data_IF_881098290781
#
_entry.id   IF_881098290781
#
_cell.length_a   1.000
_cell.length_b   1.000
_cell.length_c   1.000
_cell.angle_alpha   90.00
_cell.angle_beta   90.00
_cell.angle_gamma   90.00
#
_symmetry.space_group_name_H-M   'P 1'
#
loop_
_entity.id
_entity.type
_entity.pdbx_description
1 polymer ?
#
# COMPACT_ATOMS: atom_id res chain seq x y z
N UNK A 1 12.24 19.07 -6.79
CA UNK A 1 10.82 19.00 -5.97
C UNK A 1 9.91 20.05 -7.10
N UNK A 2 10.00 20.53 -7.53
CA UNK A 2 9.70 21.89 -8.56
C UNK A 2 8.55 20.94 -9.90
N UNK A 3 9.67 20.69 -10.47
CA UNK A 3 9.26 19.40 -11.39
C UNK A 3 8.35 18.23 -10.83
N UNK A 4 8.34 17.75 -9.99
CA UNK A 4 7.32 16.56 -9.83
C UNK A 4 6.26 17.25 -9.39
N UNK A 5 6.27 18.22 -8.64
CA UNK A 5 4.43 18.99 -8.08
C UNK A 5 3.54 19.44 -9.36
N UNK A 6 5.18 19.77 -10.44
CA UNK A 6 4.85 20.09 -12.00
C UNK A 6 3.85 18.93 -12.65
N UNK A 7 4.40 17.69 -12.06
CA UNK A 7 3.79 16.51 -12.91
C UNK A 7 2.27 16.02 -12.13
N UNK A 8 2.50 16.27 -11.04
CA UNK A 8 1.65 15.63 -10.30
C UNK A 8 0.48 17.04 -10.41
N UNK A 9 0.28 18.13 -10.65
CA UNK A 9 -0.39 19.32 -11.24
C UNK A 9 -1.03 18.92 -12.55
N UNK A 10 -0.17 18.33 -13.66
CA UNK A 10 -1.02 17.99 -14.90
C UNK A 10 -1.76 16.83 -14.71
N UNK A 11 -1.11 15.42 -14.51
CA UNK A 11 -2.19 14.47 -13.80
C UNK A 11 -3.52 14.72 -13.14
N UNK A 12 -3.45 15.50 -12.20
CA UNK A 12 -4.52 16.10 -11.82
C UNK A 12 -5.49 16.48 -12.52
N UNK A 13 -5.23 17.71 -13.38
CA UNK A 13 -5.82 18.41 -14.28
C UNK A 13 -6.53 17.56 -15.57
N UNK A 14 -5.62 16.59 -15.75
CA UNK A 14 -5.78 15.28 -17.18
C UNK A 14 -7.20 14.77 -16.89
N UNK A 15 -7.04 14.09 -15.37
CA UNK A 15 -7.99 13.54 -14.51
C UNK A 15 -9.49 14.32 -14.08
N UNK A 16 -9.37 15.48 -13.88
CA UNK A 16 -10.44 16.44 -13.71
C UNK A 16 -11.06 16.65 -15.03
N UNK A 17 -10.10 16.28 -16.61
CA UNK A 17 -10.89 16.93 -17.41
C UNK A 17 -12.30 16.26 -17.80
N UNK A 18 -12.73 14.94 -17.14
CA UNK A 18 -13.77 14.22 -17.39
C UNK A 18 -13.78 13.91 -15.55
N UNK A 19 -14.65 14.71 -15.44
CA UNK A 19 -15.05 14.93 -14.04
C UNK A 19 -16.12 13.74 -13.73
N UNK A 20 -16.91 13.87 -14.73
CA UNK A 20 -18.16 12.72 -14.18
C UNK A 20 -17.59 11.20 -14.29
N UNK A 21 -16.46 10.51 -15.03
CA UNK A 21 -15.83 9.50 -15.26
C UNK A 21 -14.85 9.57 -13.72
N UNK A 22 -14.23 10.68 -13.37
CA UNK A 22 -13.05 10.36 -12.22
C UNK A 22 -14.31 10.48 -10.90
N UNK A 23 -15.53 11.31 -11.03
CA UNK A 23 -16.15 10.80 -9.99
C UNK A 23 -16.49 9.12 -9.64
N UNK A 24 -17.62 8.84 -10.80
CA UNK A 24 -18.01 7.39 -11.05
C UNK A 24 -16.68 6.79 -10.47
N UNK A 25 -15.84 6.76 -11.02
CA UNK A 25 -14.83 5.84 -10.72
C UNK A 25 -14.29 5.59 -9.17
N UNK A 26 -14.42 7.05 -8.61
CA UNK A 26 -14.11 7.33 -7.08
C UNK A 26 -15.26 6.93 -6.31
N UNK A 27 -16.24 6.98 -6.90
CA UNK A 27 -17.66 6.46 -6.07
C UNK A 27 -17.65 4.88 -5.68
N UNK A 28 -17.64 4.70 -7.04
CA UNK A 28 -17.73 2.71 -7.39
C UNK A 28 -16.38 2.39 -6.21
N UNK A 29 -15.48 2.54 -6.04
CA UNK A 29 -14.08 2.66 -5.22
C UNK A 29 -14.90 2.74 -3.80
N UNK A 30 -15.27 3.94 -3.48
CA UNK A 30 -15.78 4.20 -2.61
C UNK A 30 -16.41 2.74 -1.86
N UNK A 31 -17.88 2.63 -2.60
CA UNK A 31 -18.83 1.63 -2.53
C UNK A 31 -17.87 0.24 -2.12
N UNK A 32 -16.94 -0.06 -3.27
CA UNK A 32 -16.48 -1.52 -2.43
C UNK A 32 -15.24 -1.62 -1.43
N UNK A 33 -14.71 -0.32 -1.09
CA UNK A 33 -14.11 -0.03 0.44
C UNK A 33 -15.12 -0.36 1.59
N UNK A 34 -16.47 0.24 0.90
CA UNK A 34 -17.48 0.80 2.57
C UNK A 34 -18.16 -0.92 2.22
N UNK A 35 -18.29 -2.02 1.69
CA UNK A 35 -18.83 -3.14 1.64
C UNK A 35 -17.73 -3.89 2.31
N UNK A 36 -16.38 -3.64 2.50
CA UNK A 36 -15.59 -4.49 3.25
C UNK A 36 -15.72 -3.89 5.03
N UNK A 37 -15.86 -2.77 5.17
CA UNK A 37 -16.06 -2.38 6.53
C UNK A 37 -17.53 -2.75 6.84
N UNK A 38 -18.53 -3.02 6.23
CA UNK A 38 -20.02 -3.11 6.55
C UNK A 38 -20.18 -5.00 6.82
N UNK A 39 -19.04 -5.58 6.25
CA UNK A 39 -18.69 -7.14 6.50
C UNK A 39 -18.25 -6.98 7.91
N UNK A 40 -17.22 -6.20 8.46
CA UNK A 40 -16.72 -6.24 9.73
C UNK A 40 -17.71 -6.20 10.62
N UNK A 41 -18.65 -4.87 10.31
CA UNK A 41 -19.29 -4.71 11.21
C UNK A 41 -20.59 -5.47 11.63
N UNK A 42 -20.99 -6.32 10.78
CA UNK A 42 -22.02 -7.45 10.75
C UNK A 42 -21.72 -8.68 11.33
N UNK A 43 -20.14 -9.13 11.17
CA UNK A 43 -19.68 -10.33 11.72
C UNK A 43 -19.11 -9.70 13.00
N UNK A 44 -18.82 -8.97 13.66
CA UNK A 44 -18.79 -8.59 15.26
C UNK A 44 -19.44 -7.24 15.59
N UNK A 45 -20.88 -7.44 16.13
CA UNK A 45 -21.19 -7.09 16.79
C UNK A 45 -20.56 -5.91 17.84
N UNK A 46 -20.85 -5.21 18.88
CA UNK A 46 -20.18 -4.80 19.77
C UNK A 46 -20.13 -6.14 20.96
N UNK A 47 -19.16 -5.65 21.83
CA UNK A 47 -18.73 -6.34 22.89
C UNK A 47 -18.56 -7.78 22.52
N UNK A 48 -17.92 -8.53 20.99
CA UNK A 48 -17.79 -9.36 20.89
C UNK A 48 -15.89 -9.38 20.01
N UNK A 49 -15.46 -9.99 21.48
CA UNK A 49 -13.82 -9.70 20.89
C UNK A 49 -13.46 -11.36 19.96
N UNK A 50 -13.16 -11.16 19.00
CA UNK A 50 -12.31 -12.20 17.99
C UNK A 50 -10.38 -12.47 18.45
N UNK A 51 -10.05 -13.42 18.76
CA UNK A 51 -8.65 -13.63 19.03
C UNK A 51 -8.49 -12.45 19.97
N UNK A 52 -8.73 -11.86 21.05
CA UNK A 52 -8.96 -10.68 21.74
C UNK A 52 -8.93 -9.15 21.17
N UNK A 53 -9.33 -9.29 20.03
CA UNK A 53 -9.64 -7.75 19.01
C UNK A 53 -10.82 -7.47 19.21
N UNK A 54 -11.35 -6.27 19.63
CA UNK A 54 -12.80 -6.24 19.66
C UNK A 54 -13.09 -5.55 18.15
N UNK A 55 -14.07 -5.01 18.04
CA UNK A 55 -14.82 -4.49 16.48
C UNK A 55 -13.50 -3.14 16.23
N UNK A 56 -13.85 -2.50 17.04
CA UNK A 56 -12.96 -1.16 16.63
C UNK A 56 -11.78 -1.07 16.89
N UNK A 57 -10.99 -2.06 17.46
CA UNK A 57 -9.55 -2.21 16.99
C UNK A 57 -9.39 -3.07 15.77
N UNK A 58 -10.21 -3.79 15.57
CA UNK A 58 -9.87 -4.84 13.92
C UNK A 58 -10.52 -3.51 12.87
N UNK A 59 -11.52 -2.50 12.86
CA UNK A 59 -11.43 -1.60 12.12
C UNK A 59 -10.55 -0.55 11.83
N UNK A 60 -9.64 -0.03 13.44
CA UNK A 60 -8.65 0.49 13.48
C UNK A 60 -7.56 -0.27 12.23
N UNK A 61 -7.11 -1.56 12.37
CA UNK A 61 -6.35 -2.27 12.20
C UNK A 61 -6.37 -2.27 9.99
N UNK A 62 -7.48 -2.10 9.79
CA UNK A 62 -8.45 -2.10 8.30
C UNK A 62 -8.00 -1.19 7.53
N UNK A 63 -7.91 0.31 8.72
CA UNK A 63 -8.21 1.54 8.35
C UNK A 63 -6.46 1.55 8.34
N UNK A 64 -5.54 1.91 8.98
CA UNK A 64 -4.42 1.77 9.04
C UNK A 64 -3.67 1.20 7.28
N UNK A 65 -3.78 -0.17 7.04
CA UNK A 65 -3.87 -0.76 6.09
C UNK A 65 -4.22 0.05 4.50
N UNK A 66 -5.37 -0.01 4.65
CA UNK A 66 -5.96 0.48 3.94
C UNK A 66 -5.95 2.00 3.16
N UNK A 67 -5.62 3.01 4.44
CA UNK A 67 -5.02 4.45 4.14
C UNK A 67 -3.22 3.91 3.51
N UNK A 68 -2.61 2.60 4.36
CA UNK A 68 -1.56 2.96 3.63
C UNK A 68 -1.23 2.31 1.90
N UNK A 69 -2.20 1.14 2.06
CA UNK A 69 -2.08 0.87 0.71
C UNK A 69 -2.76 1.81 -0.57
N UNK A 70 -3.03 2.53 0.43
CA UNK A 70 -4.19 3.66 -0.98
C UNK A 70 -3.16 5.17 -1.24
N UNK A 71 -2.46 5.47 0.14
CA UNK A 71 -1.34 6.07 -0.73
C UNK A 71 -0.06 6.32 -1.35
N UNK A 72 0.19 4.64 -1.02
CA UNK A 72 1.22 3.70 -2.10
C UNK A 72 0.88 4.14 -3.56
N UNK A 73 -0.44 3.06 -3.53
CA UNK A 73 -1.15 3.18 -5.05
C UNK A 73 -1.27 4.43 -5.63
N UNK A 74 -1.34 5.29 -4.86
CA UNK A 74 -1.88 6.70 -5.33
C UNK A 74 -0.32 7.34 -6.44
N UNK A 75 0.74 6.83 -5.63
CA UNK A 75 2.10 7.34 -6.03
C UNK A 75 2.96 6.34 -6.80
N UNK A 76 2.67 5.13 -6.38
CA UNK A 76 3.93 3.90 -7.04
C UNK A 76 2.89 3.22 -8.37
N UNK A 77 1.78 3.33 -8.38
CA UNK A 77 1.24 2.40 -9.93
C UNK A 77 1.97 2.91 -11.06
N UNK A 78 2.74 3.69 -11.05
CA UNK A 78 3.53 3.97 -12.06
C UNK A 78 4.31 2.77 -12.79
N UNK A 79 4.67 1.54 -11.59
CA UNK A 79 5.39 0.45 -12.04
C UNK A 79 4.22 -0.46 -12.96
N UNK A 80 3.16 -0.05 -12.18
CA UNK A 80 1.91 -1.39 -13.66
C UNK A 80 2.80 -1.14 -15.04
N UNK A 81 2.80 0.25 -15.25
CA UNK A 81 3.28 0.23 -16.58
C UNK A 81 4.31 0.04 -16.87
N UNK A 82 5.55 -0.67 -16.18
CA UNK A 82 6.53 -0.88 -16.79
C UNK A 82 6.91 -1.90 -17.55
N UNK A 83 5.70 -2.93 -17.68
CA UNK A 83 5.76 -3.99 -19.00
C UNK A 83 5.92 -3.39 -20.38
N UNK A 84 4.47 -2.82 -20.61
CA UNK A 84 4.39 -2.15 -21.25
C UNK A 84 5.08 -1.22 -22.22
N UNK A 85 6.24 0.16 -21.00
CA UNK A 85 7.38 0.61 -21.71
C UNK A 85 8.38 -0.55 -21.62
N UNK A 86 8.66 -1.50 -21.67
CA UNK A 86 9.71 -2.58 -21.98
C UNK A 86 9.40 -3.26 -23.33
N UNK A 87 7.77 -3.30 -23.38
CA UNK A 87 7.69 -4.04 -25.15
C UNK A 87 7.58 -3.12 -25.92
N UNK A 88 7.38 -1.53 -25.77
CA UNK A 88 7.18 -1.10 -26.66
C UNK A 88 9.11 -0.61 -26.65
N UNK A 89 9.72 -0.65 -26.14
CA UNK A 89 11.03 0.03 -26.07
C UNK A 89 11.20 1.44 -25.50
N UNK A 90 10.31 2.05 -25.17
CA UNK A 90 10.20 3.64 -23.95
C UNK A 90 11.03 3.49 -22.98
N UNK A 91 11.31 2.42 -22.69
CA UNK A 91 12.15 2.21 -21.42
C UNK A 91 13.62 2.88 -21.97
N UNK A 92 14.36 2.56 -23.06
CA UNK A 92 15.53 3.35 -23.36
C UNK A 92 15.50 4.90 -23.30
N UNK A 93 14.51 5.50 -23.31
CA UNK A 93 13.98 6.84 -22.77
C UNK A 93 14.23 7.18 -21.23
N UNK A 94 13.69 6.34 -20.63
CA UNK A 94 13.97 6.54 -18.93
C UNK A 94 15.68 6.08 -19.17
N UNK A 95 16.39 5.45 -19.78
CA UNK A 95 17.75 5.16 -19.08
C UNK A 95 18.51 6.44 -19.41
N UNK A 96 18.30 7.25 -20.08
CA UNK A 96 19.19 8.32 -20.59
C UNK A 96 19.00 9.71 -20.61
N UNK A 97 17.87 9.65 -19.25
CA UNK A 97 17.19 10.92 -18.68
C UNK A 97 18.43 10.95 -17.31
N UNK A 98 18.62 12.38 -17.05
CA UNK A 98 19.53 13.18 -15.78
C UNK A 98 18.95 12.55 -14.43
N UNK A 99 18.24 11.84 -14.52
CA UNK A 99 16.60 11.55 -13.32
C UNK A 99 16.67 10.08 -12.90
N UNK A 100 16.71 9.47 -11.87
CA UNK A 100 16.87 8.05 -11.21
C UNK A 100 15.48 7.53 -11.94
N UNK A 101 15.49 6.32 -12.83
CA UNK A 101 15.01 5.69 -13.06
C UNK A 101 13.41 5.44 -12.49
N UNK A 102 13.70 5.10 -11.43
CA UNK A 102 12.69 4.62 -10.14
C UNK A 102 11.93 5.78 -10.05
N UNK A 103 12.52 7.16 -10.09
CA UNK A 103 11.95 8.35 -9.87
C UNK A 103 10.72 9.03 -10.96
N UNK A 104 11.51 8.83 -12.34
CA UNK A 104 10.99 8.93 -13.25
C UNK A 104 9.74 7.95 -13.46
N UNK A 105 9.54 6.43 -13.27
CA UNK A 105 8.40 5.82 -13.41
C UNK A 105 7.27 6.26 -12.01
N UNK A 106 7.51 7.00 -10.86
CA UNK A 106 6.94 7.51 -9.96
C UNK A 106 6.09 8.69 -10.71
N UNK A 107 6.86 9.33 -11.74
CA UNK A 107 6.45 10.31 -12.00
C UNK A 107 5.50 10.79 -13.52
N UNK A 108 5.89 8.99 -14.04
CA UNK A 108 5.04 8.95 -15.13
C UNK A 108 3.16 8.84 -15.33
N UNK A 109 3.24 8.02 -14.34
CA UNK A 109 1.49 8.20 -13.62
C UNK A 109 1.25 8.43 -12.24
N UNK A 110 0.32 9.54 -11.84
CA UNK A 110 0.08 9.67 -10.34
C UNK A 110 -1.64 9.21 -10.56
N UNK A 111 -2.20 8.36 -9.64
CA UNK A 111 -3.61 8.30 -9.91
C UNK A 111 -4.45 8.80 -8.94
N UNK A 112 -4.91 9.34 -9.20
CA UNK A 112 -6.28 10.12 -8.12
C UNK A 112 -7.61 9.27 -8.00
N UNK A 113 -7.79 8.31 -9.22
CA UNK A 113 -8.94 7.45 -8.72
C UNK A 113 -9.34 6.92 -7.56
N UNK A 114 -8.66 6.57 -7.04
CA UNK A 114 -8.89 5.68 -5.29
C UNK A 114 -8.82 6.36 -4.34
N UNK A 115 -9.14 7.70 -4.45
CA UNK A 115 -9.58 8.91 -3.81
C UNK A 115 -10.58 8.46 -3.05
N UNK A 116 -11.45 7.61 -3.40
CA UNK A 116 -12.61 6.97 -2.88
C UNK A 116 -12.83 6.12 -1.76
N UNK A 117 -11.60 5.25 -1.96
CA UNK A 117 -11.11 4.17 -0.72
C UNK A 117 -10.26 4.64 0.24
N UNK A 118 -9.69 5.83 -0.20
CA UNK A 118 -8.79 6.96 0.76
C UNK A 118 -9.87 7.38 1.51
N UNK A 119 -10.57 8.24 1.59
CA UNK A 119 -11.75 9.08 1.90
C UNK A 119 -12.44 7.83 3.15
N UNK A 120 -12.81 6.59 2.16
CA UNK A 120 -13.60 5.39 3.42
C UNK A 120 -12.75 5.37 4.34
N UNK A 121 -11.55 4.90 4.20
CA UNK A 121 -10.29 4.06 5.32
C UNK A 121 -9.98 5.68 6.10
N UNK A 122 -10.35 6.95 5.77
CA UNK A 122 -9.57 7.93 6.77
C UNK A 122 -10.93 8.16 7.48
N UNK A 123 -12.35 8.53 6.75
CA UNK A 123 -13.42 8.08 7.93
C UNK A 123 -13.51 7.49 8.86
N UNK A 124 -13.61 6.11 8.84
CA UNK A 124 -12.84 4.89 9.63
C UNK A 124 -12.10 4.94 10.60
N UNK A 125 -10.95 5.53 10.51
CA UNK A 125 -9.98 5.63 11.15
C UNK A 125 -10.36 7.23 12.16
N UNK A 126 -10.82 7.91 11.66
CA UNK A 126 -11.43 8.88 12.28
C UNK A 126 -12.84 8.55 13.73
N UNK A 127 -13.61 7.50 13.01
CA UNK A 127 -14.77 7.21 14.17
C UNK A 127 -14.38 6.45 14.55
N UNK A 128 -13.02 5.26 14.43
CA UNK A 128 -12.73 4.58 15.62
C UNK A 128 -12.37 5.17 16.87
N UNK A 129 -10.88 6.03 16.70
CA UNK A 129 -10.90 7.20 17.26
C UNK A 129 -11.49 7.55 18.21
N UNK A 130 -12.79 8.20 17.88
CA UNK A 130 -13.43 8.87 19.22
C UNK A 130 -14.24 7.58 20.14
N UNK A 131 -14.31 6.38 19.18
CA UNK A 131 -14.30 5.00 20.59
C UNK A 131 -13.35 4.47 21.19
N UNK A 132 -12.46 4.57 20.49
CA UNK A 132 -11.06 4.04 21.40
C UNK A 132 -10.51 4.56 22.66
N UNK A 133 -9.69 4.12 23.44
CA UNK A 133 -9.21 5.43 24.73
C UNK A 133 -7.73 5.81 23.75
N UNK A 134 -7.41 7.02 24.58
CA UNK A 134 -6.84 7.87 23.15
C UNK A 134 -5.54 7.43 22.47
N UNK A 135 -5.50 7.54 21.67
CA UNK A 135 -3.90 7.06 20.61
C UNK A 135 -3.01 7.70 20.53
N UNK A 136 -1.72 8.14 20.70
CA UNK A 136 -0.73 8.93 19.80
C UNK A 136 -1.09 8.89 18.37
N UNK A 137 -1.60 10.26 18.02
CA UNK A 137 -1.96 10.52 16.25
C UNK A 137 -0.57 10.37 15.81
N UNK A 138 0.13 11.18 16.14
CA UNK A 138 1.58 11.13 15.35
C UNK A 138 2.32 9.87 15.06
N UNK A 139 2.00 8.35 16.06
CA UNK A 139 2.27 7.91 15.64
C UNK A 139 1.60 6.79 14.91
N UNK A 140 0.28 6.93 14.74
CA UNK A 140 -0.74 6.37 13.58
C UNK A 140 -0.59 6.87 12.08
N UNK A 141 -0.17 7.97 11.82
CA UNK A 141 0.74 8.74 10.89
C UNK A 141 1.70 8.00 10.87
N UNK A 142 2.67 7.55 11.47
CA UNK A 142 3.85 6.87 11.43
C UNK A 142 3.26 5.59 10.66
N UNK A 143 2.47 4.94 11.18
CA UNK A 143 1.97 3.36 10.79
C UNK A 143 1.61 3.47 9.66
N UNK A 144 1.10 4.48 9.37
CA UNK A 144 0.14 4.75 7.41
C UNK A 144 1.35 5.00 6.53
N UNK A 145 2.47 5.87 7.45
CA UNK A 145 3.26 6.04 6.41
C UNK A 145 4.65 5.21 6.02
N UNK A 146 4.46 4.64 7.09
CA UNK A 146 5.53 3.33 7.06
C UNK A 146 4.96 2.11 6.49
N UNK A 147 3.74 1.89 6.05
CA UNK A 147 2.90 0.48 5.82
C UNK A 147 2.97 1.29 3.66
N UNK A 148 3.05 2.44 3.41
CA UNK A 148 2.57 3.17 2.18
C UNK A 148 4.19 3.06 1.89
N UNK A 149 5.15 2.98 2.62
CA UNK A 149 6.54 2.85 2.19
C UNK A 149 6.71 1.39 2.00
N UNK A 150 6.17 0.60 2.63
CA UNK A 150 6.48 -0.67 2.40
C UNK A 150 5.60 -1.19 1.14
N UNK A 151 4.16 -0.89 0.80
CA UNK A 151 3.95 -1.18 -0.48
C UNK A 151 4.02 -0.48 -1.53
N UNK A 152 4.96 0.73 -1.29
CA UNK A 152 5.52 1.36 -2.33
C UNK A 152 6.82 0.29 -2.87
N UNK A 153 7.66 -0.52 -1.90
CA UNK A 153 8.72 -1.21 -1.93
C UNK A 153 8.09 -2.41 -3.04
N UNK A 154 6.53 -2.60 -2.93
CA UNK A 154 5.98 -4.38 -3.18
C UNK A 154 5.90 -3.61 -4.39
N UNK A 155 5.05 -2.64 -5.11
CA UNK A 155 5.01 -1.79 -6.21
C UNK A 155 6.82 -2.07 -7.16
N UNK A 156 7.93 -1.46 -6.57
CA UNK A 156 8.56 -1.43 -7.20
C UNK A 156 9.20 -3.19 -7.68
N UNK A 157 9.23 -3.68 -6.49
CA UNK A 157 9.48 -5.04 -6.64
C UNK A 157 8.49 -5.92 -7.79
N UNK A 158 7.66 -5.67 -7.82
CA UNK A 158 6.81 -6.06 -9.10
C UNK A 158 6.85 -5.62 -10.46
N UNK A 159 6.89 -4.28 -10.23
CA UNK A 159 7.55 -3.79 -11.59
C UNK A 159 8.79 -4.14 -12.04
N UNK A 160 9.75 -4.48 -10.86
CA UNK A 160 11.12 -5.04 -11.43
C UNK A 160 10.87 -6.03 -12.35
N UNK A 161 9.80 -7.12 -11.44
CA UNK A 161 10.48 -8.91 -12.61
C UNK A 161 9.41 -8.48 -14.08
N UNK A 162 8.68 -7.59 -14.24
CA UNK A 162 8.56 -7.34 -15.94
C UNK A 162 9.83 -7.04 -16.51
N UNK A 163 11.29 -6.88 -16.06
CA UNK A 163 12.50 -7.06 -16.75
C UNK A 163 12.52 -8.53 -17.12
N UNK A 164 12.00 -9.65 -16.32
CA UNK A 164 12.27 -10.96 -16.71
C UNK A 164 11.14 -11.43 -17.27
N UNK A 165 10.72 -11.13 -17.40
CA UNK A 165 9.16 -12.21 -17.93
C UNK A 165 7.87 -10.96 -18.40
N UNK A 166 7.31 -11.25 -19.76
CA UNK A 166 6.44 -9.89 -20.28
C UNK A 166 4.92 -10.34 -20.14
N UNK A 167 4.73 -11.32 -19.49
CA UNK A 167 3.47 -12.32 -18.81
C UNK A 167 3.06 -11.74 -17.82
N UNK A 168 1.91 -11.45 -17.50
CA UNK A 168 1.10 -10.99 -16.32
C UNK A 168 0.90 -11.97 -15.28
N UNK A 169 1.90 -11.07 -14.41
CA UNK A 169 2.46 -11.50 -13.14
C UNK A 169 1.21 -11.66 -12.03
N UNK A 170 0.49 -12.79 -12.47
CA UNK A 170 -1.15 -12.42 -11.74
C UNK A 170 -0.79 -13.10 -10.01
N UNK A 171 0.06 -13.57 -10.06
CA UNK A 171 0.69 -14.16 -8.29
C UNK A 171 1.19 -12.85 -7.59
N UNK A 172 1.70 -11.72 -8.52
CA UNK A 172 1.99 -11.06 -7.37
C UNK A 172 1.09 -9.83 -7.41
N UNK A 173 -0.14 -9.69 -8.20
CA UNK A 173 -1.16 -8.92 -7.13
C UNK A 173 -1.99 -9.73 -6.10
N UNK A 174 -1.43 -10.96 -6.30
CA UNK A 174 -2.13 -11.35 -4.92
C UNK A 174 -1.02 -11.32 -3.31
N UNK A 175 0.35 -10.94 -3.98
CA UNK A 175 1.02 -10.31 -2.63
C UNK A 175 0.52 -8.77 -2.49
N UNK A 176 0.21 -8.06 -3.39
CA UNK A 176 -0.27 -6.84 -3.06
C UNK A 176 -1.91 -6.61 -2.79
N UNK A 177 -2.80 -7.04 -3.59
CA UNK A 177 -4.22 -6.56 -3.78
C UNK A 177 -4.41 -7.83 -2.41
N UNK A 178 -3.65 -8.66 -2.34
CA UNK A 178 -4.58 -9.95 -1.58
C UNK A 178 -3.98 -9.56 -0.07
N UNK A 179 -2.73 -9.57 -0.17
CA UNK A 179 -2.17 -8.87 1.51
C UNK A 179 -2.70 -7.57 1.87
N UNK A 180 -3.60 -6.31 1.38
CA UNK A 180 -4.44 -5.45 1.17
C UNK A 180 -5.48 -6.28 1.94
N UNK A 181 -6.35 -7.54 1.18
CA UNK A 181 -7.49 -7.40 1.61
C UNK A 181 -7.21 -8.77 3.19
N UNK A 182 -6.12 -9.01 3.64
CA UNK A 182 -5.97 -9.67 4.41
C UNK A 182 -5.60 -8.57 5.63
N UNK A 183 -5.18 -7.35 5.28
CA UNK A 183 -5.09 -6.28 6.34
C UNK A 183 -6.24 -5.57 6.53
N UNK A 184 -7.50 -6.06 6.39
CA UNK A 184 -8.61 -5.47 7.20
C UNK A 184 -8.83 -6.25 8.12
N UNK A 185 -8.26 -7.23 8.66
CA UNK A 185 -8.16 -7.62 10.26
C UNK A 185 -7.20 -7.65 10.93
N UNK A 186 -6.54 -8.00 12.05
CA UNK A 186 -4.87 -8.34 12.01
C UNK A 186 -4.63 -9.59 11.79
N UNK A 187 -3.56 -9.56 11.32
CA UNK A 187 -2.85 -10.15 10.34
C UNK A 187 -3.03 -12.12 11.06
N UNK A 188 -2.55 -11.97 12.69
CA UNK A 188 -3.06 -12.93 13.14
C UNK A 188 -3.69 -13.66 13.57
N UNK A 189 -5.29 -13.25 13.03
CA UNK A 189 -6.20 -14.09 12.10
C UNK A 189 -6.44 -15.13 11.16
N UNK A 190 -5.36 -14.96 10.11
CA UNK A 190 -5.09 -16.12 9.50
C UNK A 190 -4.23 -17.16 9.50
N UNK A 191 -3.69 -17.35 10.84
CA UNK A 191 -2.47 -18.25 11.63
C UNK A 191 -1.13 -17.87 11.91
N UNK A 192 -0.63 -18.29 12.42
CA UNK A 192 0.72 -18.46 12.76
C UNK A 192 1.79 -18.47 11.34
N UNK A 193 1.51 -19.00 10.48
CA UNK A 193 1.95 -18.89 8.91
C UNK A 193 1.78 -18.45 8.31
N UNK A 194 0.96 -17.60 8.14
CA UNK A 194 0.70 -16.34 7.65
C UNK A 194 1.05 -15.02 8.20
N UNK A 195 0.68 -14.76 9.60
CA UNK A 195 1.55 -14.22 10.52
C UNK A 195 3.11 -14.05 10.17
N UNK A 196 3.50 -15.25 10.26
CA UNK A 196 5.27 -14.97 9.98
C UNK A 196 5.76 -14.20 8.24
N UNK A 197 5.00 -15.24 7.88
CA UNK A 197 5.30 -14.20 6.19
C UNK A 197 5.25 -13.14 6.29
N UNK A 198 4.15 -12.58 6.58
CA UNK A 198 4.50 -10.90 6.71
C UNK A 198 4.81 -10.56 7.87
N UNK A 199 5.43 -10.85 8.21
CA UNK A 199 6.68 -10.43 9.71
C UNK A 199 7.61 -10.49 8.80
N UNK A 200 8.39 -11.58 8.33
CA UNK A 200 9.96 -11.85 7.66
C UNK A 200 10.02 -11.65 6.50
N UNK A 201 9.37 -11.82 5.87
CA UNK A 201 9.26 -11.53 3.82
C UNK A 201 8.81 -10.35 3.70
N UNK A 202 7.43 -10.03 3.73
CA UNK A 202 6.63 -8.77 3.35
C UNK A 202 6.77 -7.09 4.55
N UNK A 203 7.31 -7.45 5.50
CA UNK A 203 6.85 -6.53 6.99
C UNK A 203 5.62 -6.04 7.36
N UNK A 204 4.63 -6.62 6.69
CA UNK A 204 3.39 -5.98 7.03
C UNK A 204 2.95 -6.08 8.07
N UNK A 205 3.26 -7.19 9.15
CA UNK A 205 3.01 -7.40 10.08
C UNK A 205 3.54 -6.53 11.22
N UNK A 206 4.82 -6.10 10.97
CA UNK A 206 5.45 -4.94 11.31
C UNK A 206 5.02 -3.31 11.85
N UNK A 207 3.90 -3.34 10.84
CA UNK A 207 3.43 -2.01 10.58
C UNK A 207 1.67 -2.43 11.25
N UNK A 208 1.19 -3.06 11.13
CA UNK A 208 -0.02 -3.68 11.81
C UNK A 208 -0.03 -4.19 13.34
N UNK A 209 0.16 -5.54 13.04
CA UNK A 209 -0.04 -6.72 14.61
C UNK A 209 0.75 -6.31 15.49
N UNK A 210 1.71 -6.13 15.41
CA UNK A 210 2.84 -5.67 16.75
C UNK A 210 2.66 -4.78 17.42
N UNK A 211 2.57 -3.41 16.73
CA UNK A 211 2.63 -1.73 17.12
C UNK A 211 1.35 -1.74 17.63
N UNK A 212 0.26 -2.39 17.02
CA UNK A 212 -1.25 -2.47 17.67
C UNK A 212 -1.14 -3.18 18.80
N UNK A 213 -0.56 -4.38 19.48
CA UNK A 213 -0.79 -4.70 20.40
C UNK A 213 0.20 -4.00 21.30
N UNK A 214 0.86 -3.00 21.31
CA UNK A 214 1.30 -1.99 22.37
C UNK A 214 0.63 -0.87 22.47
N UNK A 215 -0.33 -0.48 21.09
CA UNK A 215 -0.75 0.49 21.00
C UNK A 215 -2.72 0.29 21.94
N UNK A 216 -3.12 -0.68 21.74
CA UNK A 216 -4.15 -1.51 22.65
C UNK A 216 -4.30 -1.78 23.84
N UNK A 217 -2.73 -1.45 24.67
CA UNK A 217 -2.51 -2.37 25.99
C UNK A 217 -2.72 -3.74 25.97
N UNK A 218 -3.19 -4.76 24.52
CA UNK A 218 -2.78 -5.88 24.57
C UNK A 218 -1.45 -6.89 25.42
N UNK A 219 -0.21 -5.83 24.68
CA UNK A 219 0.87 -6.39 24.98
C UNK A 219 1.83 -5.00 25.70
N UNK A 220 2.90 -5.43 26.67
CA UNK A 220 3.50 -4.62 27.48
C UNK A 220 4.44 -4.58 26.90
N UNK A 221 5.21 -4.97 25.80
CA UNK A 221 6.36 -5.00 25.57
C UNK A 221 6.94 -3.51 24.57
N UNK A 222 7.70 -3.35 25.43
CA UNK A 222 8.08 -1.75 24.60
C UNK A 222 8.90 -1.82 22.71
N UNK A 223 9.18 -3.37 22.89
CA UNK A 223 9.86 -3.57 21.39
C UNK A 223 8.83 -3.34 20.34
N UNK A 224 7.65 -3.81 20.72
CA UNK A 224 6.33 -3.85 19.63
C UNK A 224 6.35 -2.15 18.82
N UNK A 225 6.43 -1.42 20.27
CA UNK A 225 6.42 -0.04 19.16
C UNK A 225 7.50 0.52 18.38
N UNK A 226 8.38 0.12 18.50
CA UNK A 226 9.73 0.27 17.55
C UNK A 226 9.96 -0.81 16.45
N UNK A 227 9.25 -1.82 16.29
CA UNK A 227 8.84 -2.83 15.38
C UNK A 227 8.91 -2.44 13.94
N UNK A 228 8.26 -1.21 13.64
CA UNK A 228 7.74 -0.55 12.31
C UNK A 228 8.79 0.03 11.80
N UNK A 229 9.97 0.54 12.72
CA UNK A 229 11.25 1.00 12.22
C UNK A 229 11.97 -0.27 11.54
N UNK A 230 12.24 -1.46 11.54
CA UNK A 230 12.45 -1.93 11.12
C UNK A 230 12.30 -2.40 9.66
N UNK A 231 10.16 -2.15 9.18
CA UNK A 231 10.08 -2.22 8.46
C UNK A 231 10.72 -1.89 7.01
N UNK A 232 11.60 -0.37 7.58
CA UNK A 232 12.12 0.34 6.27
C UNK A 232 13.03 -0.74 6.02
N UNK A 233 14.01 -1.65 6.68
CA UNK A 233 14.67 -2.70 5.61
C UNK A 233 14.66 -3.24 5.09
N UNK A 234 13.47 -3.38 4.22
CA UNK A 234 12.71 -3.40 3.07
C UNK A 234 13.14 -3.39 2.06
N UNK A 235 13.45 -2.04 1.86
CA UNK A 235 14.39 -1.27 0.93
C UNK A 235 15.73 -1.99 0.30
N UNK A 236 16.44 -2.62 1.05
CA UNK A 236 17.53 -3.19 0.62
C UNK A 236 17.21 -4.94 -0.15
N UNK A 237 16.38 -5.37 0.25
CA UNK A 237 15.89 -6.75 -1.37
C UNK A 237 15.22 -5.72 -2.62
N UNK A 238 14.24 -4.86 -2.21
CA UNK A 238 14.20 -3.99 -3.22
C UNK A 238 15.03 -3.12 -4.59
N UNK A 239 16.22 -2.94 -3.76
CA UNK A 239 17.04 -2.23 -4.14
C UNK A 239 17.94 -3.39 -4.97
N UNK A 240 18.25 -4.58 -4.32
CA UNK A 240 18.63 -5.50 -5.05
C UNK A 240 17.99 -6.42 -5.65
N UNK A 241 16.65 -6.54 -6.17
CA UNK A 241 15.75 -7.11 -7.06
C UNK A 241 15.76 -6.01 -8.63
N UNK A 242 15.34 -4.57 -8.26
CA UNK A 242 15.54 -3.28 -9.06
C UNK A 242 16.93 -3.44 -9.66
N UNK A 243 18.03 -3.63 -8.98
CA UNK A 243 19.09 -3.61 -9.96
C UNK A 243 19.86 -4.66 -10.59
N UNK A 244 19.09 -5.46 -10.05
CA UNK A 244 19.43 -7.07 -10.76
C UNK A 244 18.56 -7.26 -12.38
N UNK A 245 16.79 -7.37 -11.87
CA UNK A 245 16.64 -7.40 -13.10
C UNK A 245 16.48 -5.74 -14.16
N UNK A 246 16.97 -5.09 -13.32
CA UNK A 246 17.66 -4.08 -14.67
C UNK A 246 18.40 -4.48 -15.67
N UNK A 247 19.46 -5.40 -15.07
CA UNK A 247 20.54 -5.87 -16.10
C UNK A 247 20.12 -6.64 -17.33
N UNK A 248 19.01 -7.25 -16.96
CA UNK A 248 18.28 -8.10 -18.05
C UNK A 248 17.76 -7.46 -18.83
N UNK A 249 17.33 -6.54 -18.76
CA UNK A 249 16.52 -5.18 -19.92
C UNK A 249 17.14 -5.30 -21.33
N UNK A 250 17.15 -5.75 -22.12
CA UNK A 250 17.48 -5.88 -23.60
C UNK A 250 16.21 -4.85 -24.28
N UNK A 251 16.81 -3.90 -25.50
CA UNK A 251 15.73 -2.85 -25.95
C UNK A 251 15.12 -3.83 -27.33
N UNK A 252 14.32 -3.67 -27.43
CA UNK A 252 13.53 -3.87 -28.76
C UNK A 252 14.11 -3.78 -30.37
N UNK A 253 14.98 -3.70 -30.48
CA UNK A 253 15.91 -3.48 -31.56
C UNK A 253 17.11 -4.18 -31.61
N UNK A 254 17.16 -5.14 -30.85
CA UNK A 254 18.32 -6.33 -31.15
C UNK A 254 18.11 -7.70 -31.52
#
# INVERSE_FOLDING_TARGET
MKLYLKFFSLHLRRQLQHRLSFFFVSFGQACLAATSLFMILFLMPPGVAVMGFERNEVLLAGAIINLAFSLAEGFARGFDTLGTLIQRGDFDRVTVQPISEIAQIFMMTIEFTRVGRFLVAFVTLVLVLTQLPPLPIWYLIFLVLTGAFVYTCLFVIYGSICFYTTENLEFFNILTDGTKEFGKAPFAFYGEAVLKFLTYLLPLALIQYYPLLYLLGKSEQIFYAWVPFFAYLFVLPTRFIWRHARKHYQSTGS
#
